data_IF_046043142759
#
_entry.id   IF_046043142759
#
_cell.length_a   1.000
_cell.length_b   1.000
_cell.length_c   1.000
_cell.angle_alpha   90.00
_cell.angle_beta   90.00
_cell.angle_gamma   90.00
#
_symmetry.space_group_name_H-M   'P 1'
#
loop_
_entity.id
_entity.type
_entity.pdbx_description
1 polymer ?
#
# COMPACT_ATOMS: atom_id res chain seq x y z
N UNK A 1 -2.66 -5.40 15.66
CA UNK A 1 -0.90 -5.84 15.84
C UNK A 1 -0.01 -5.94 14.75
N UNK A 2 -0.74 -5.51 13.48
CA UNK A 2 0.15 -5.63 12.54
C UNK A 2 0.81 -4.60 12.02
N UNK A 3 0.39 -3.09 12.32
CA UNK A 3 0.43 -1.92 11.83
C UNK A 3 2.36 -1.34 12.10
N UNK A 4 2.88 -2.37 13.28
CA UNK A 4 4.62 -2.17 13.75
C UNK A 4 5.25 -3.31 12.95
N UNK A 5 4.20 -4.15 12.71
CA UNK A 5 5.50 -5.14 12.03
C UNK A 5 5.93 -4.65 10.35
N UNK A 6 4.97 -4.19 9.80
CA UNK A 6 5.99 -3.73 8.57
C UNK A 6 7.45 -2.29 8.85
N UNK A 7 6.85 -1.63 9.83
CA UNK A 7 8.30 -0.99 9.86
C UNK A 7 8.90 -1.58 10.84
N UNK A 8 8.44 -2.45 11.69
CA UNK A 8 10.31 -3.76 12.04
C UNK A 8 10.92 -4.18 11.15
N UNK A 9 9.67 -4.54 9.87
CA UNK A 9 10.51 -5.42 9.05
C UNK A 9 11.25 -4.58 8.08
N UNK A 10 10.76 -3.89 7.58
CA UNK A 10 11.26 -2.94 6.76
C UNK A 10 13.16 -1.61 7.21
N UNK A 11 12.92 -1.84 9.13
CA UNK A 11 14.19 -1.74 9.51
C UNK A 11 15.29 -3.12 9.38
N UNK A 12 14.86 -4.28 9.71
CA UNK A 12 15.40 -5.06 9.12
C UNK A 12 16.12 -5.31 7.57
N UNK A 13 15.19 -4.60 6.83
CA UNK A 13 16.06 -5.01 5.20
C UNK A 13 16.44 -4.03 5.15
N UNK A 14 16.48 -2.81 5.84
CA UNK A 14 17.46 -1.49 5.59
C UNK A 14 18.82 -2.09 6.02
N UNK A 15 18.77 -2.80 7.22
CA UNK A 15 20.38 -3.44 7.78
C UNK A 15 20.57 -4.70 6.72
N UNK A 16 20.17 -5.46 5.90
CA UNK A 16 20.35 -6.24 5.01
C UNK A 16 20.87 -5.38 4.10
N UNK A 17 20.24 -4.44 3.66
CA UNK A 17 21.11 -3.42 2.26
C UNK A 17 21.76 -2.89 2.93
N UNK A 18 22.45 -2.10 3.94
CA UNK A 18 23.65 -1.77 4.64
C UNK A 18 24.60 -2.69 4.64
N UNK A 19 24.12 -4.28 4.85
CA UNK A 19 25.50 -5.25 5.02
C UNK A 19 25.99 -5.72 3.73
N UNK A 20 25.10 -5.89 2.64
CA UNK A 20 25.54 -6.19 1.47
C UNK A 20 26.30 -5.39 0.35
N UNK A 21 25.95 -3.94 0.98
CA UNK A 21 26.70 -2.77 0.36
C UNK A 21 27.90 -3.22 0.89
N UNK A 22 28.32 -3.00 2.08
CA UNK A 22 29.94 -2.94 3.01
C UNK A 22 30.14 -4.17 2.35
N UNK A 23 29.62 -5.39 2.21
CA UNK A 23 30.32 -6.34 1.54
C UNK A 23 30.78 -6.77 0.52
N UNK A 24 30.15 -5.62 -0.23
CA UNK A 24 30.06 -6.14 -2.14
C UNK A 24 30.16 -4.80 -2.99
N UNK A 25 31.77 -4.63 -3.01
CA UNK A 25 31.98 -3.99 -4.55
C UNK A 25 31.57 -4.22 -4.98
N UNK A 26 31.40 -5.31 -5.91
CA UNK A 26 30.89 -5.53 -7.42
C UNK A 26 29.35 -6.28 -7.33
N UNK A 27 28.02 -5.38 -7.89
CA UNK A 27 27.20 -5.85 -7.68
C UNK A 27 26.37 -6.68 -8.07
N UNK A 28 27.37 -7.01 -9.52
CA UNK A 28 26.94 -7.53 -11.05
C UNK A 28 26.94 -9.20 -10.62
N UNK A 29 27.52 -9.85 -9.36
CA UNK A 29 27.16 -11.35 -9.61
C UNK A 29 26.63 -11.90 -7.92
N UNK A 30 25.92 -11.26 -7.68
CA UNK A 30 25.19 -11.08 -6.00
C UNK A 30 24.12 -11.38 -5.79
N UNK A 31 23.67 -12.88 -5.49
CA UNK A 31 22.01 -12.97 -5.54
C UNK A 31 21.26 -12.46 -4.52
N UNK A 32 22.14 -11.72 -3.58
CA UNK A 32 21.11 -11.32 -2.29
C UNK A 32 21.07 -10.06 -2.98
N UNK A 33 21.68 -9.08 -3.18
CA UNK A 33 21.43 -7.88 -3.83
C UNK A 33 20.30 -8.05 -5.54
N UNK A 34 20.44 -8.95 -6.01
CA UNK A 34 19.36 -9.22 -6.83
C UNK A 34 17.54 -9.46 -5.83
N UNK A 35 17.66 -10.09 -4.61
CA UNK A 35 17.18 -10.46 -3.77
C UNK A 35 16.52 -9.44 -3.30
N UNK A 36 17.14 -8.65 -3.05
CA UNK A 36 17.15 -7.36 -1.94
C UNK A 36 16.39 -6.61 -3.36
N UNK A 37 16.44 -6.41 -4.15
CA UNK A 37 15.98 -5.50 -5.19
C UNK A 37 14.78 -6.01 -5.79
N UNK A 38 14.36 -6.84 -5.96
CA UNK A 38 13.17 -7.46 -5.91
C UNK A 38 12.29 -7.65 -4.93
N UNK A 39 13.09 -7.42 -3.96
CA UNK A 39 11.68 -7.33 -2.62
C UNK A 39 11.39 -5.89 -2.68
N UNK A 40 12.61 -4.72 -3.29
CA UNK A 40 11.94 -2.94 -3.20
C UNK A 40 11.25 -2.86 -4.24
N UNK A 41 11.61 -3.55 -5.52
CA UNK A 41 10.53 -3.29 -6.68
C UNK A 41 9.29 -4.46 -6.17
N UNK A 42 9.10 -5.50 -5.10
CA UNK A 42 7.85 -5.87 -5.38
C UNK A 42 6.68 -5.01 -4.28
N UNK A 43 7.37 -4.87 -3.28
CA UNK A 43 6.76 -4.05 -2.05
C UNK A 43 5.94 -2.68 -2.70
N UNK A 44 5.82 -1.96 -3.77
CA UNK A 44 5.28 -0.74 -4.76
C UNK A 44 3.85 -1.83 -5.13
N UNK A 45 4.25 -2.51 -5.62
CA UNK A 45 3.16 -3.57 -6.46
C UNK A 45 1.89 -4.11 -5.38
N UNK A 46 2.25 -4.30 -4.48
CA UNK A 46 1.36 -5.03 -3.34
C UNK A 46 0.16 -3.49 -2.80
N UNK A 47 0.49 -1.89 -3.13
CA UNK A 47 -0.23 -1.19 -3.19
C UNK A 47 -1.45 -0.88 -4.67
N UNK A 48 -1.18 -1.99 -5.26
CA UNK A 48 -1.74 -1.67 -6.52
C UNK A 48 -2.89 -2.44 -6.77
N UNK A 49 -4.32 -2.37 -6.54
CA UNK A 49 -5.54 -2.94 -6.64
C UNK A 49 -5.59 -3.17 -7.88
N UNK A 50 -6.01 -4.40 -8.11
CA UNK A 50 -6.41 -4.74 -9.65
C UNK A 50 -8.06 -5.30 -9.41
N UNK A 51 -8.95 -5.17 -8.56
CA UNK A 51 -10.37 -4.54 -8.35
C UNK A 51 -10.25 -3.17 -8.17
N UNK A 52 -10.07 -1.95 -8.37
CA UNK A 52 -9.86 -0.73 -8.16
C UNK A 52 -11.17 -0.57 -9.35
N UNK A 53 -11.55 0.45 -8.92
CA UNK A 53 -13.23 0.93 -8.85
C UNK A 53 -13.74 0.77 -10.92
N UNK A 54 -14.45 0.36 -10.52
CA UNK A 54 -14.90 0.28 -12.44
C UNK A 54 -14.49 1.74 -13.45
N UNK A 55 -14.63 2.99 -12.70
CA UNK A 55 -14.81 4.06 -13.47
C UNK A 55 -12.91 4.74 -13.71
N UNK A 56 -11.93 3.95 -13.48
CA UNK A 56 -11.23 4.51 -13.25
C UNK A 56 -9.17 3.18 -13.09
N UNK A 57 -9.44 2.61 -14.17
CA UNK A 57 -8.08 1.95 -14.78
C UNK A 57 -6.71 2.54 -14.63
N UNK A 58 -6.97 3.91 -14.42
CA UNK A 58 -5.94 4.71 -14.26
C UNK A 58 -5.48 4.98 -12.60
N UNK A 59 -6.64 4.42 -11.47
CA UNK A 59 -6.01 5.05 -10.46
C UNK A 59 -6.15 3.93 -9.50
N UNK A 60 -5.32 2.64 -9.83
CA UNK A 60 -4.80 1.58 -8.87
C UNK A 60 -4.33 1.54 -7.65
N UNK A 61 -2.75 2.41 -7.79
CA UNK A 61 -2.54 2.70 -6.39
C UNK A 61 -3.24 3.21 -5.44
N UNK A 62 -3.43 2.30 -4.08
CA UNK A 62 -4.14 2.44 -2.93
C UNK A 62 -3.61 3.84 -1.80
N UNK A 63 -2.50 4.40 -1.74
CA UNK A 63 -2.09 4.89 -1.10
C UNK A 63 -1.75 6.36 -1.72
N UNK A 64 -1.20 6.18 -3.62
CA UNK A 64 -1.64 7.20 -4.33
C UNK A 64 -2.51 7.08 -5.64
N UNK A 65 -3.55 8.43 -5.48
CA UNK A 65 -4.31 8.70 -6.08
C UNK A 65 -5.07 9.54 -6.39
N UNK A 66 -5.31 10.08 -7.56
CA UNK A 66 -6.52 11.48 -7.60
C UNK A 66 -7.31 10.81 -7.21
N UNK A 67 -8.09 11.93 -6.24
CA UNK A 67 -9.25 11.77 -5.92
C UNK A 67 -10.28 11.96 -7.07
N UNK A 68 -11.37 11.35 -6.84
CA UNK A 68 -12.84 11.35 -7.57
C UNK A 68 -13.76 13.07 -7.64
N UNK A 69 -12.82 13.57 -6.82
CA UNK A 69 -13.64 14.62 -5.71
C UNK A 69 -13.16 16.03 -6.17
N UNK A 70 -11.70 15.74 -6.13
CA UNK A 70 -10.91 16.99 -6.14
C UNK A 70 -9.70 16.21 -7.13
N UNK A 71 -9.59 16.99 -8.09
CA UNK A 71 -8.20 16.44 -8.86
C UNK A 71 -7.07 17.14 -8.97
N UNK A 72 -6.97 17.96 -7.80
CA UNK A 72 -5.86 19.20 -7.79
C UNK A 72 -5.17 18.87 -6.18
N UNK A 73 -6.10 18.00 -5.53
CA UNK A 73 -5.96 17.36 -4.20
C UNK A 73 -5.27 16.13 -3.86
N UNK A 74 -3.70 16.05 -4.51
CA UNK A 74 -2.73 15.03 -4.34
C UNK A 74 -3.51 14.32 -2.86
N UNK A 75 -4.88 13.42 -3.01
CA UNK A 75 -4.86 12.83 -0.87
C UNK A 75 -4.21 11.51 -1.07
N UNK A 76 -3.25 11.59 -0.40
CA UNK A 76 -2.92 9.72 0.92
C UNK A 76 -4.42 9.39 0.36
N UNK A 77 -4.42 8.08 0.23
CA UNK A 77 -5.82 7.28 0.41
C UNK A 77 -6.76 7.61 -0.14
N UNK A 78 -6.89 8.51 -0.91
CA UNK A 78 -7.69 9.27 -1.58
C UNK A 78 -9.45 8.31 -1.76
N UNK A 79 -9.37 7.66 -1.94
CA UNK A 79 -10.20 7.01 -1.93
C UNK A 79 -10.81 6.26 -0.23
N UNK A 80 -10.56 6.74 0.46
CA UNK A 80 -10.97 6.02 1.98
C UNK A 80 -11.70 7.89 2.10
N UNK A 81 -10.61 9.06 2.04
CA UNK A 81 -11.00 10.14 2.24
C UNK A 81 -12.47 10.56 1.21
N UNK A 82 -12.77 9.98 0.21
CA UNK A 82 -13.96 10.00 -0.90
C UNK A 82 -14.85 9.56 0.35
N UNK A 83 -14.38 8.35 0.50
CA UNK A 83 -15.72 7.48 1.02
C UNK A 83 -16.02 7.78 2.65
N UNK A 84 -15.04 9.37 3.13
CA UNK A 84 -15.70 9.45 4.64
C UNK A 84 -16.33 10.66 3.89
N UNK A 85 -16.17 11.43 3.04
CA UNK A 85 -16.96 12.23 2.68
C UNK A 85 -18.04 12.18 2.56
N UNK A 86 -18.08 10.88 1.54
CA UNK A 86 -19.63 10.77 1.42
C UNK A 86 -20.41 9.83 2.58
N UNK A 87 -19.64 9.46 3.20
CA UNK A 87 -20.35 8.78 4.78
C UNK A 87 -20.68 10.00 5.89
N UNK A 88 -20.13 11.18 5.90
CA UNK A 88 -20.22 12.65 5.99
C UNK A 88 -21.62 13.36 5.40
N UNK A 89 -21.76 13.38 4.14
CA UNK A 89 -22.61 14.01 3.64
C UNK A 89 -24.16 13.40 3.59
N UNK A 90 -24.11 12.04 3.82
CA UNK A 90 -25.11 10.87 3.56
C UNK A 90 -26.49 11.65 4.69
N UNK A 91 -27.53 11.56 3.80
CA UNK A 91 -29.06 12.37 4.33
C UNK A 91 -29.49 11.25 5.10
N UNK A 92 -29.65 10.08 4.44
CA UNK A 92 -30.35 8.72 5.19
C UNK A 92 -29.71 7.71 5.66
N UNK A 93 -30.40 7.09 6.61
CA UNK A 93 -29.59 5.75 7.32
C UNK A 93 -29.45 4.58 6.06
N UNK A 94 -30.05 4.46 5.27
CA UNK A 94 -29.99 3.24 4.00
C UNK A 94 -28.61 3.98 3.59
N UNK A 95 -28.40 5.67 3.54
CA UNK A 95 -26.97 5.93 2.68
C UNK A 95 -25.75 5.72 3.48
N UNK A 96 -26.00 6.17 4.87
CA UNK A 96 -25.31 5.90 5.86
C UNK A 96 -24.56 4.60 5.70
N UNK A 97 -25.26 3.60 5.64
CA UNK A 97 -24.90 2.18 5.76
C UNK A 97 -24.34 2.10 4.95
N UNK A 98 -24.85 2.18 3.87
CA UNK A 98 -23.79 1.95 2.20
C UNK A 98 -22.80 2.43 2.16
N UNK A 99 -22.71 4.07 2.73
CA UNK A 99 -21.46 4.90 3.04
C UNK A 99 -19.64 4.17 3.90
N UNK A 100 -20.85 3.87 4.85
CA UNK A 100 -20.17 3.11 5.99
C UNK A 100 -19.69 1.58 5.54
N UNK A 101 -20.20 0.84 4.67
CA UNK A 101 -19.43 -0.46 4.57
C UNK A 101 -18.71 -0.42 3.07
N UNK A 102 -18.90 0.76 2.59
CA UNK A 102 -17.76 1.21 1.30
C UNK A 102 -16.79 1.45 1.94
N UNK A 103 -16.69 2.70 3.27
CA UNK A 103 -15.31 2.91 4.21
C UNK A 103 -14.69 2.09 4.74
N UNK A 104 -15.31 0.83 5.12
CA UNK A 104 -14.72 -0.14 5.62
C UNK A 104 -14.03 -1.10 4.69
N UNK A 105 -14.55 -0.95 3.42
CA UNK A 105 -14.17 -1.81 2.12
C UNK A 105 -12.80 -1.56 1.96
N UNK A 106 -12.69 0.18 1.83
CA UNK A 106 -11.58 0.66 1.28
C UNK A 106 -10.64 0.57 2.53
N UNK A 107 -10.71 0.56 3.92
CA UNK A 107 -9.63 0.31 4.83
C UNK A 107 -9.19 -1.03 4.49
N UNK A 108 -10.47 -1.92 4.29
CA UNK A 108 -9.62 -3.48 3.97
C UNK A 108 -8.98 -3.84 2.86
N UNK A 109 -8.87 -2.46 1.98
CA UNK A 109 -8.04 -3.21 0.66
C UNK A 109 -6.47 -2.11 0.93
N UNK A 110 -6.03 -1.37 2.32
CA UNK A 110 -5.12 -1.03 2.47
C UNK A 110 -4.39 -1.45 3.42
N UNK A 111 -5.49 -2.42 4.60
CA UNK A 111 -4.74 -3.22 5.92
C UNK A 111 -4.30 -4.89 5.33
N UNK A 112 -4.95 -4.90 3.69
CA UNK A 112 -4.80 -6.19 2.64
C UNK A 112 -3.36 -6.20 1.97
N UNK A 113 -2.87 -4.52 1.26
CA UNK A 113 -1.64 -4.36 0.82
C UNK A 113 -0.57 -4.11 1.75
N UNK A 114 -0.87 -3.44 3.45
CA UNK A 114 0.12 -3.47 4.10
C UNK A 114 0.51 -4.69 4.84
N UNK A 115 0.01 -5.54 4.60
CA UNK A 115 0.00 -6.89 5.26
C UNK A 115 0.90 -7.96 4.11
N UNK A 116 0.43 -7.92 2.28
CA UNK A 116 1.35 -8.25 1.76
C UNK A 116 2.80 -7.30 1.42
N UNK A 117 2.88 -6.37 1.83
CA UNK A 117 3.98 -5.60 1.91
C UNK A 117 4.86 -5.85 2.58
N UNK A 118 4.37 -6.02 3.94
CA UNK A 118 4.98 -6.90 5.28
C UNK A 118 5.45 -8.18 4.92
N UNK A 119 5.08 -9.02 4.03
CA UNK A 119 5.17 -10.52 4.01
C UNK A 119 6.26 -10.34 3.01
N UNK A 120 6.34 -9.63 1.61
CA UNK A 120 6.75 -9.30 0.84
C UNK A 120 8.24 -9.06 1.22
N UNK A 121 8.82 -8.43 1.92
CA UNK A 121 9.89 -7.86 2.96
C UNK A 121 10.26 -8.45 3.67
N UNK A 122 9.70 -9.40 4.40
CA UNK A 122 9.91 -10.63 4.99
C UNK A 122 10.96 -11.33 4.34
N UNK A 123 12.23 -11.81 5.38
CA UNK A 123 12.86 -12.63 4.86
C UNK A 123 12.28 -14.14 5.35
N UNK A 124 12.32 -15.03 4.74
CA UNK A 124 11.65 -16.11 4.46
C UNK A 124 13.16 -17.32 5.41
N UNK A 125 13.15 -17.30 6.91
CA UNK A 125 13.82 -18.02 7.18
C UNK A 125 13.46 -19.45 6.82
#
# INVERSE_FOLDING_TARGET
>A
MERKEFIRRSRQLEREIQTVQKYNSHFESNTEAATISHKLMAVERCFINVYARPYSHAKRHLLYSISDKDSYASSFMSAVYDAIDTLIHAKSDKTKVAAGKELAKQISYIQAAVQCATNTISSFI
#
